data_IF_020106259452
#
_entry.id   IF_020106259452
#
_cell.length_a   1.000
_cell.length_b   1.000
_cell.length_c   1.000
_cell.angle_alpha   90.00
_cell.angle_beta   90.00
_cell.angle_gamma   90.00
#
_symmetry.space_group_name_H-M   'P 1'
#
loop_
_entity.id
_entity.type
_entity.pdbx_description
1 polymer ?
#
# COMPACT_ATOMS: atom_id res chain seq x y z
N UNK A 1 12.16 -17.44 -40.02
CA UNK A 1 11.60 -16.27 -40.10
C UNK A 1 10.52 -16.05 -39.93
N UNK A 2 10.02 -15.98 -38.50
CA UNK A 2 8.45 -15.39 -38.21
C UNK A 2 8.53 -14.28 -37.65
N UNK A 3 7.56 -13.82 -38.11
CA UNK A 3 7.30 -12.46 -37.82
C UNK A 3 6.79 -12.46 -36.48
N UNK A 4 7.01 -11.34 -35.71
CA UNK A 4 5.88 -10.95 -34.09
C UNK A 4 4.47 -10.10 -34.54
N UNK A 5 3.51 -11.50 -33.76
CA UNK A 5 1.95 -11.01 -34.13
C UNK A 5 1.93 -9.98 -33.49
N UNK A 6 2.06 -8.57 -33.87
CA UNK A 6 1.66 -7.25 -33.08
C UNK A 6 -0.15 -7.13 -32.59
N UNK A 7 0.12 -7.45 -31.13
CA UNK A 7 -1.18 -6.89 -30.30
C UNK A 7 -1.53 -5.52 -30.68
N UNK A 8 -2.21 -5.07 -31.59
CA UNK A 8 -3.29 -3.84 -31.23
C UNK A 8 -3.91 -3.49 -30.78
N UNK A 9 -3.58 -2.98 -29.20
CA UNK A 9 -4.56 -2.32 -27.98
C UNK A 9 -5.50 -1.42 -28.75
N UNK A 10 -6.34 -1.84 -29.50
CA UNK A 10 -8.14 -1.04 -29.78
C UNK A 10 -8.39 -0.64 -28.14
N UNK A 11 -8.33 0.43 -27.89
CA UNK A 11 -9.09 0.96 -26.73
C UNK A 11 -10.54 1.44 -26.98
N UNK A 12 -11.08 0.78 -27.81
CA UNK A 12 -12.75 1.02 -28.01
C UNK A 12 -13.63 0.58 -26.33
N UNK A 13 -13.78 2.11 -26.28
CA UNK A 13 -15.20 2.21 -24.80
C UNK A 13 -16.27 1.14 -25.44
N UNK A 14 -16.19 -0.35 -25.85
CA UNK A 14 -17.22 -0.99 -26.15
C UNK A 14 -18.17 -0.57 -24.64
N UNK A 15 -19.38 -0.20 -25.13
CA UNK A 15 -20.59 -0.28 -23.82
C UNK A 15 -21.15 -1.58 -24.07
N UNK A 16 -21.04 -2.47 -23.20
CA UNK A 16 -21.74 -3.49 -23.21
C UNK A 16 -23.42 -3.73 -22.69
N UNK A 17 -24.00 -4.28 -23.60
CA UNK A 17 -25.43 -4.49 -23.20
C UNK A 17 -25.58 -5.57 -23.03
N UNK A 18 -26.54 -6.13 -22.38
CA UNK A 18 -27.56 -8.12 -22.41
C UNK A 18 -28.04 -7.46 -23.06
N UNK A 19 -28.84 -8.80 -23.02
CA UNK A 19 -30.46 -9.26 -24.56
C UNK A 19 -31.22 -8.16 -23.83
N UNK A 20 -31.19 -7.93 -22.47
CA UNK A 20 -32.11 -7.31 -21.99
C UNK A 20 -32.30 -5.35 -22.34
N UNK A 21 -31.18 -5.40 -23.25
CA UNK A 21 -30.77 -3.74 -23.40
C UNK A 21 -30.03 -2.89 -22.10
N UNK A 22 -29.99 -3.72 -20.80
CA UNK A 22 -29.07 -3.27 -19.86
C UNK A 22 -27.61 -2.86 -19.93
N UNK A 23 -27.01 -1.96 -19.42
CA UNK A 23 -25.79 -1.95 -19.59
C UNK A 23 -24.58 -2.52 -18.80
N UNK A 24 -23.51 -3.46 -18.87
CA UNK A 24 -22.47 -4.33 -18.28
C UNK A 24 -21.56 -4.14 -18.16
N UNK A 25 -20.91 -4.57 -17.56
CA UNK A 25 -19.35 -4.21 -17.42
C UNK A 25 -18.71 -4.73 -18.53
N UNK A 26 -17.54 -4.25 -18.98
CA UNK A 26 -16.87 -4.46 -19.77
C UNK A 26 -16.19 -6.46 -20.02
N UNK A 27 -16.22 -7.24 -20.70
CA UNK A 27 -15.36 -8.60 -20.65
C UNK A 27 -14.27 -8.65 -20.39
N UNK A 28 -13.82 -9.38 -18.85
CA UNK A 28 -12.16 -9.40 -18.50
C UNK A 28 -11.94 -10.87 -18.98
N UNK A 29 -11.02 -11.37 -19.43
CA UNK A 29 -10.22 -12.15 -19.61
C UNK A 29 -9.37 -12.25 -18.24
N UNK A 30 -9.84 -13.05 -17.48
CA UNK A 30 -9.71 -13.35 -15.68
C UNK A 30 -9.51 -14.61 -15.76
N UNK A 31 -8.31 -14.75 -14.79
CA UNK A 31 -7.55 -15.89 -14.42
C UNK A 31 -7.63 -15.55 -12.76
N UNK A 32 -7.91 -16.62 -12.03
CA UNK A 32 -7.55 -16.10 -10.30
C UNK A 32 -6.59 -15.82 -10.23
N UNK A 33 -5.56 -14.98 -9.39
CA UNK A 33 -4.61 -14.72 -9.22
C UNK A 33 -3.81 -15.42 -8.22
N UNK A 34 -2.32 -16.15 -8.09
CA UNK A 34 -1.58 -16.96 -7.19
C UNK A 34 -2.30 -16.42 -5.49
N UNK A 35 -2.31 -16.86 -4.63
CA UNK A 35 -2.28 -16.62 -3.52
C UNK A 35 -0.66 -16.43 -2.75
N UNK A 36 -0.74 -15.41 -2.12
CA UNK A 36 0.68 -14.77 -1.87
C UNK A 36 1.20 -16.64 -0.57
N UNK A 37 2.31 -16.40 -0.97
CA UNK A 37 2.82 -17.69 0.15
C UNK A 37 3.60 -16.95 1.42
N UNK A 38 3.82 -17.71 2.51
CA UNK A 38 4.23 -17.10 3.66
C UNK A 38 5.96 -16.86 3.58
N UNK A 39 6.39 -17.49 2.81
CA UNK A 39 7.89 -17.95 2.62
C UNK A 39 8.31 -16.68 1.47
N UNK A 40 7.68 -15.61 0.90
CA UNK A 40 8.32 -15.00 -0.05
C UNK A 40 9.25 -13.92 0.63
N UNK A 41 10.53 -13.73 -0.03
CA UNK A 41 11.65 -12.76 -0.30
C UNK A 41 11.75 -11.98 -1.15
N UNK A 42 10.91 -10.93 -0.48
CA UNK A 42 11.41 -9.35 -1.98
C UNK A 42 12.49 -8.53 -1.55
N UNK A 43 13.57 -8.77 -2.77
CA UNK A 43 14.88 -7.88 -2.58
C UNK A 43 14.66 -6.71 -3.17
N UNK A 44 14.90 -5.82 -2.75
CA UNK A 44 15.24 -4.30 -2.91
C UNK A 44 16.92 -4.38 -2.76
N UNK A 45 17.33 -2.56 -3.05
CA UNK A 45 18.52 -2.23 -3.02
C UNK A 45 19.09 -1.95 -1.80
N UNK A 46 17.83 -1.10 -0.91
CA UNK A 46 18.27 -0.62 -0.23
C UNK A 46 17.38 -1.14 1.29
N UNK A 47 16.44 -2.20 0.96
CA UNK A 47 15.65 -2.88 1.60
C UNK A 47 15.63 -4.03 1.51
N UNK A 48 15.46 -5.42 1.96
CA UNK A 48 14.60 -6.59 1.80
C UNK A 48 13.13 -6.74 2.50
N UNK A 49 12.24 -6.97 2.37
CA UNK A 49 10.73 -8.11 2.83
C UNK A 49 11.03 -9.20 2.94
N UNK A 50 10.79 -9.81 3.92
CA UNK A 50 11.18 -11.03 4.58
C UNK A 50 10.04 -11.63 5.43
N UNK A 51 9.54 -12.73 5.46
CA UNK A 51 8.58 -13.44 6.29
C UNK A 51 8.62 -12.67 7.94
N UNK A 52 7.69 -12.00 8.58
CA UNK A 52 8.04 -11.79 9.55
C UNK A 52 7.72 -12.22 10.90
N UNK A 53 8.59 -12.85 11.44
CA UNK A 53 8.45 -14.18 12.67
C UNK A 53 9.35 -13.41 14.02
N UNK A 54 9.87 -14.77 14.46
CA UNK A 54 10.42 -14.73 16.20
C UNK A 54 11.75 -13.55 16.17
N UNK A 55 12.68 -14.12 14.94
CA UNK A 55 13.86 -13.20 14.79
C UNK A 55 13.95 -11.89 14.44
N UNK A 56 12.71 -11.69 14.00
CA UNK A 56 12.74 -9.92 14.09
C UNK A 56 12.06 -9.14 14.93
N UNK A 57 11.62 -10.30 16.13
CA UNK A 57 11.13 -9.26 17.27
C UNK A 57 11.44 -8.01 18.05
N UNK A 58 13.01 -8.60 18.32
CA UNK A 58 13.86 -7.72 18.71
C UNK A 58 14.06 -6.33 18.29
N UNK A 59 14.52 -6.29 17.04
CA UNK A 59 14.64 -5.35 16.33
C UNK A 59 13.58 -4.06 16.49
N UNK A 60 12.41 -5.26 15.72
CA UNK A 60 11.01 -4.50 15.43
C UNK A 60 10.46 -3.26 16.60
N UNK A 61 11.38 -4.12 17.90
CA UNK A 61 10.33 -3.70 19.21
C UNK A 61 11.72 -2.57 19.35
N UNK A 62 12.76 -2.72 19.04
CA UNK A 62 13.48 -1.00 19.52
C UNK A 62 13.02 -0.47 18.31
N UNK A 63 12.81 -0.70 16.90
CA UNK A 63 12.54 0.75 15.99
C UNK A 63 11.43 1.30 15.98
N UNK A 64 9.67 0.86 16.63
CA UNK A 64 8.72 0.95 16.71
C UNK A 64 7.86 1.08 18.01
N UNK A 65 8.59 0.51 19.22
CA UNK A 65 8.08 0.44 20.43
C UNK A 65 8.92 1.36 21.36
N UNK A 66 9.70 2.55 21.17
CA UNK A 66 10.21 3.33 22.33
C UNK A 66 9.23 4.12 22.63
N UNK A 67 9.52 4.63 24.26
CA UNK A 67 8.48 5.53 24.77
C UNK A 67 7.69 6.72 24.34
N UNK A 68 8.06 7.68 23.00
CA UNK A 68 7.72 8.58 22.11
C UNK A 68 7.11 7.93 20.97
N UNK A 69 6.98 6.48 20.66
CA UNK A 69 6.87 5.78 19.47
C UNK A 69 5.33 5.96 19.50
N UNK A 70 4.34 6.47 20.44
CA UNK A 70 2.83 6.47 20.31
C UNK A 70 2.15 6.96 19.33
N UNK A 71 2.83 7.98 18.26
CA UNK A 71 2.20 8.22 17.05
C UNK A 71 2.17 6.67 15.81
N UNK A 72 2.58 6.05 16.17
CA UNK A 72 2.96 5.16 15.26
C UNK A 72 2.20 3.98 14.97
N UNK A 73 1.03 4.15 16.49
CA UNK A 73 0.25 3.26 16.62
C UNK A 73 -1.08 3.66 16.79
N UNK A 74 -1.56 5.09 16.71
CA UNK A 74 -2.71 5.47 16.26
C UNK A 74 -3.78 5.25 15.75
N UNK A 75 -3.37 5.40 14.59
CA UNK A 75 -4.28 4.85 13.79
C UNK A 75 -4.07 2.82 13.49
N UNK A 76 -3.52 2.41 13.73
CA UNK A 76 -3.41 1.16 14.11
C UNK A 76 -4.61 0.39 14.61
N UNK A 77 -4.60 -0.90 14.75
CA UNK A 77 -5.72 -1.50 15.21
C UNK A 77 -5.08 -2.36 16.78
N UNK A 78 -3.86 -1.99 17.08
CA UNK A 78 -3.51 -2.42 17.97
C UNK A 78 -2.90 -1.09 18.84
N UNK A 79 -2.95 -1.33 20.32
CA UNK A 79 -1.86 -0.26 21.07
C UNK A 79 -0.40 -0.47 20.90
N UNK A 80 0.15 0.41 21.34
CA UNK A 80 2.17 0.50 21.32
C UNK A 80 2.61 -0.89 22.40
N UNK A 81 2.66 -1.83 21.91
CA UNK A 81 3.19 -2.97 22.46
C UNK A 81 4.29 -2.37 23.48
N UNK A 82 4.03 -3.03 24.59
CA UNK A 82 4.58 -2.31 25.93
C UNK A 82 6.21 -3.39 26.39
N UNK A 83 5.96 -5.23 25.74
CA UNK A 83 7.27 -5.69 25.80
C UNK A 83 7.22 -6.25 24.13
N UNK A 84 8.59 -7.40 24.33
CA UNK A 84 8.63 -7.67 23.03
C UNK A 84 7.60 -8.64 22.81
N UNK A 85 6.73 -9.88 23.86
CA UNK A 85 6.04 -10.78 24.12
C UNK A 85 5.07 -10.43 23.17
N UNK A 86 4.31 -8.66 23.86
CA UNK A 86 2.92 -8.25 23.13
C UNK A 86 3.51 -7.79 21.69
N UNK A 87 4.06 -7.49 21.06
CA UNK A 87 4.83 -7.54 19.99
C UNK A 87 5.03 -8.46 18.85
N UNK A 88 5.33 -9.70 19.55
CA UNK A 88 5.07 -10.83 18.89
C UNK A 88 3.76 -11.86 18.86
N UNK A 89 2.72 -11.40 19.94
CA UNK A 89 1.39 -11.56 19.72
C UNK A 89 0.89 -10.94 18.48
N UNK A 90 1.23 -9.88 18.20
CA UNK A 90 0.87 -8.96 17.50
C UNK A 90 1.03 -9.80 16.13
N UNK A 91 2.17 -10.32 15.55
CA UNK A 91 2.59 -10.84 14.71
C UNK A 91 2.22 -11.71 14.28
N UNK A 92 2.09 -12.83 15.01
CA UNK A 92 1.03 -14.18 15.12
C UNK A 92 -0.19 -13.93 15.19
N UNK A 93 -0.72 -12.90 15.83
CA UNK A 93 -2.40 -12.80 15.74
C UNK A 93 -2.34 -12.36 14.20
N UNK A 94 -1.50 -11.68 13.29
CA UNK A 94 -1.92 -11.24 11.56
C UNK A 94 -1.32 -12.30 10.89
N UNK A 95 -0.96 -13.89 11.38
CA UNK A 95 -0.41 -15.02 10.70
C UNK A 95 -2.18 -15.30 10.69
N UNK A 96 -2.28 -15.59 12.30
CA UNK A 96 -3.81 -16.00 12.13
C UNK A 96 -4.72 -16.03 11.92
N UNK A 97 -4.97 -14.16 11.38
CA UNK A 97 -6.39 -13.55 10.60
C UNK A 97 -5.95 -13.83 9.24
N UNK A 98 -4.78 -14.72 8.36
CA UNK A 98 -4.61 -14.79 7.05
C UNK A 98 -3.88 -14.17 6.42
N UNK A 99 -3.23 -13.11 7.28
CA UNK A 99 -2.62 -11.98 6.29
C UNK A 99 -0.83 -12.51 6.27
N UNK A 100 -0.11 -12.29 4.96
CA UNK A 100 1.14 -12.23 5.06
C UNK A 100 1.89 -11.33 5.36
N UNK A 101 2.28 -10.97 6.74
CA UNK A 101 3.12 -10.30 7.50
C UNK A 101 4.62 -10.38 6.90
N UNK A 102 4.82 -8.95 6.03
CA UNK A 102 6.50 -8.70 6.34
C UNK A 102 7.29 -7.76 7.05
N UNK A 103 8.68 -8.13 7.43
CA UNK A 103 9.80 -7.41 8.15
C UNK A 103 10.02 -6.77 6.96
N UNK A 104 10.50 -5.18 7.19
CA UNK A 104 11.27 -4.47 6.23
C UNK A 104 12.29 -4.93 6.78
N UNK A 105 13.51 -4.76 6.44
CA UNK A 105 14.58 -5.24 6.82
C UNK A 105 15.94 -4.40 5.85
N UNK A 106 16.29 -3.61 6.34
CA UNK A 106 17.06 -2.40 6.18
C UNK A 106 18.69 -3.21 5.45
N UNK A 107 18.85 -2.88 4.35
CA UNK A 107 19.89 -3.66 3.65
C UNK A 107 21.45 -2.98 4.18
N UNK A 108 21.51 -1.74 4.49
CA UNK A 108 22.73 -1.02 5.46
C UNK A 108 23.04 -2.05 6.61
N UNK A 109 21.56 -2.10 7.43
CA UNK A 109 22.60 -2.52 9.34
C UNK A 109 22.03 -3.88 9.26
N UNK A 110 20.89 -4.55 8.12
CA UNK A 110 20.24 -5.61 8.24
C UNK A 110 19.50 -5.75 9.95
N UNK A 111 18.82 -4.97 9.38
CA UNK A 111 17.95 -5.02 11.00
C UNK A 111 16.38 -4.84 10.55
N UNK A 112 15.60 -5.38 11.14
CA UNK A 112 14.14 -4.83 10.64
C UNK A 112 13.36 -3.65 11.24
N UNK A 113 13.05 -2.33 10.45
CA UNK A 113 13.06 -1.29 10.61
C UNK A 113 11.28 -1.00 10.17
N UNK A 114 10.64 -2.05 10.43
CA UNK A 114 9.31 -2.15 10.22
C UNK A 114 8.92 -3.20 9.55
N UNK A 115 7.07 -3.05 10.07
CA UNK A 115 6.51 -3.88 8.86
C UNK A 115 5.03 -3.38 8.14
N UNK A 116 5.06 -4.38 7.47
CA UNK A 116 3.68 -4.46 6.54
C UNK A 116 2.75 -5.93 6.52
N UNK A 117 1.55 -5.58 6.01
CA UNK A 117 1.30 -6.83 5.44
C UNK A 117 0.51 -6.70 4.26
N UNK A 118 0.38 -7.95 3.37
CA UNK A 118 -0.40 -8.04 2.92
C UNK A 118 -1.39 -8.83 3.32
N UNK A 119 -3.20 -8.25 3.09
CA UNK A 119 -4.57 -8.75 3.70
C UNK A 119 -6.05 -8.69 2.68
N UNK A 120 -6.90 -8.86 3.43
CA UNK A 120 -7.64 -9.11 2.66
C UNK A 120 -7.77 -9.87 0.84
N UNK A 121 -7.59 -10.95 0.96
CA UNK A 121 -6.35 -11.79 -0.06
C UNK A 121 -7.83 -12.05 -0.62
N UNK A 122 -8.06 -11.93 -1.71
CA UNK A 122 -9.46 -12.21 -2.74
C UNK A 122 -8.80 -13.14 -3.97
N UNK A 123 -7.91 -13.77 -4.44
CA UNK A 123 -7.21 -14.15 -5.75
C UNK A 123 -8.20 -14.39 -6.64
N UNK A 124 -9.74 -15.10 -6.18
CA UNK A 124 -10.81 -15.26 -7.38
C UNK A 124 -11.65 -13.87 -7.76
N UNK A 125 -11.35 -13.03 -6.99
CA UNK A 125 -11.55 -11.72 -7.60
C UNK A 125 -10.75 -10.90 -8.02
N UNK A 126 -9.31 -10.99 -7.62
CA UNK A 126 -8.00 -11.04 -8.10
C UNK A 126 -7.53 -8.69 -7.25
N UNK A 127 -8.12 -9.11 -5.92
CA UNK A 127 -7.80 -8.19 -5.40
C UNK A 127 -6.68 -8.55 -3.82
N UNK A 128 -6.29 -7.49 -3.85
CA UNK A 128 -5.28 -7.46 -2.18
C UNK A 128 -4.91 -6.01 -1.69
N UNK A 129 -5.22 -6.12 -0.57
CA UNK A 129 -4.80 -5.27 0.21
C UNK A 129 -3.33 -4.39 0.95
N UNK A 130 -2.61 -3.76 0.96
CA UNK A 130 -1.31 -3.68 1.93
C UNK A 130 -2.15 -2.71 3.29
N UNK A 131 -1.73 -3.03 4.24
CA UNK A 131 -2.21 -2.58 5.77
C UNK A 131 -1.32 -3.17 6.41
N UNK A 132 -1.59 -2.72 8.09
CA UNK A 132 -1.00 -2.95 8.73
C UNK A 132 0.64 -2.39 8.58
N UNK A 133 0.52 -1.01 8.58
CA UNK A 133 2.11 -0.61 7.85
C UNK A 133 2.44 0.22 8.77
N UNK A 134 4.02 -0.12 9.89
CA UNK A 134 4.47 0.18 11.06
C UNK A 134 5.67 0.47 10.82
N UNK A 135 5.87 2.06 10.57
CA UNK A 135 7.90 1.99 9.87
C UNK A 135 7.93 2.83 11.59
N UNK A 136 8.90 2.36 11.51
CA UNK A 136 10.22 2.72 12.13
C UNK A 136 10.74 4.56 12.14
N UNK A 137 11.04 5.42 12.83
CA UNK A 137 11.06 6.60 12.93
C UNK A 137 12.56 6.93 11.16
N UNK A 138 13.46 6.12 11.23
CA UNK A 138 14.33 5.98 10.08
C UNK A 138 14.40 5.54 9.09
N UNK A 139 12.88 4.69 9.19
CA UNK A 139 12.19 4.27 7.64
C UNK A 139 11.06 5.46 7.11
N UNK A 140 10.35 5.76 7.86
CA UNK A 140 9.98 7.20 7.61
C UNK A 140 10.50 8.48 6.70
N UNK A 141 9.55 8.18 6.05
CA UNK A 141 9.98 9.51 4.81
C UNK A 141 11.35 9.63 3.85
N UNK A 142 11.56 8.30 3.82
CA UNK A 142 12.87 7.40 3.50
C UNK A 142 12.70 6.78 1.90
N UNK A 143 14.17 6.56 1.18
CA UNK A 143 13.54 6.01 0.09
C UNK A 143 13.49 4.53 0.11
N UNK A 144 14.26 3.97 1.28
CA UNK A 144 13.99 2.70 1.66
C UNK A 144 12.25 2.22 1.97
N UNK A 145 11.55 3.55 2.63
CA UNK A 145 10.06 3.08 2.74
C UNK A 145 9.36 3.59 0.98
N UNK A 146 9.57 4.26 0.26
CA UNK A 146 9.26 3.70 -0.89
C UNK A 146 9.26 2.63 -1.52
N UNK A 147 10.83 1.86 -1.54
CA UNK A 147 10.82 0.68 -2.32
C UNK A 147 10.49 -0.47 -1.50
N UNK A 148 10.04 -0.73 -0.34
CA UNK A 148 9.53 -1.48 0.58
C UNK A 148 8.05 -1.67 -0.25
N UNK A 149 7.36 -0.09 -0.10
CA UNK A 149 5.83 -0.33 -0.85
C UNK A 149 5.89 -0.80 -2.18
N UNK A 150 7.03 -0.52 -3.35
CA UNK A 150 7.40 -0.82 -4.23
C UNK A 150 7.63 -1.89 -4.93
N UNK A 151 7.67 -2.96 -4.02
CA UNK A 151 8.28 -3.84 -3.94
C UNK A 151 7.18 -4.87 -3.89
N UNK A 152 6.88 -4.17 -2.85
CA UNK A 152 5.20 -5.51 -2.79
C UNK A 152 3.94 -4.92 -3.37
N UNK A 153 3.93 -3.77 -4.27
CA UNK A 153 3.32 -3.42 -5.25
C UNK A 153 3.32 -4.40 -6.88
N UNK A 154 4.84 -4.64 -6.90
CA UNK A 154 5.40 -5.29 -8.39
C UNK A 154 4.70 -6.99 -7.61
N UNK A 155 5.00 -7.04 -6.66
CA UNK A 155 4.90 -8.70 -5.95
C UNK A 155 3.21 -9.16 -6.22
N UNK A 156 2.62 -8.24 -6.17
CA UNK A 156 0.89 -8.43 -5.97
C UNK A 156 0.33 -8.01 -7.49
N UNK A 157 1.18 -7.17 -8.24
CA UNK A 157 0.80 -6.99 -9.95
C UNK A 157 1.64 -8.54 -10.47
N UNK A 158 2.80 -8.34 -11.00
CA UNK A 158 3.68 -8.97 -11.40
C UNK A 158 3.87 -10.09 -11.06
N UNK A 159 4.48 -10.49 -10.31
CA UNK A 159 4.66 -12.13 -9.63
C UNK A 159 2.99 -12.23 -9.63
N UNK A 160 1.82 -12.04 -8.66
CA UNK A 160 1.31 -13.29 -8.20
C UNK A 160 -0.40 -12.78 -9.09
N UNK A 161 -0.50 -11.42 -10.10
CA UNK A 161 -1.32 -11.58 -11.22
C UNK A 161 -2.43 -11.06 -10.07
N UNK A 162 -2.59 -10.19 -9.45
CA UNK A 162 -3.95 -9.17 -8.85
C UNK A 162 -4.00 -7.94 -9.86
N UNK A 163 -5.04 -8.14 -9.99
CA UNK A 163 -5.70 -6.87 -10.59
C UNK A 163 -6.11 -5.52 -10.20
N UNK A 164 -6.27 -5.59 -8.85
CA UNK A 164 -6.54 -4.50 -8.12
C UNK A 164 -5.63 -4.48 -6.52
N UNK A 165 -4.88 -3.56 -6.15
CA UNK A 165 -4.12 -3.58 -4.98
C UNK A 165 -4.90 -2.11 -4.10
N UNK A 166 -5.07 -2.77 -2.87
CA UNK A 166 -6.01 -1.89 -2.21
C UNK A 166 -4.83 -0.84 -0.70
N UNK A 167 -5.43 0.19 -0.45
CA UNK A 167 -4.72 0.64 0.86
C UNK A 167 -5.85 1.61 1.47
N UNK A 168 -5.83 1.47 2.58
CA UNK A 168 -6.83 1.74 3.56
C UNK A 168 -6.65 2.55 4.29
N UNK A 169 -6.84 3.27 4.82
CA UNK A 169 -6.51 4.63 5.54
C UNK A 169 -7.35 5.55 7.08
N UNK A 170 -7.81 5.58 8.23
CA UNK A 170 -8.34 6.51 8.97
C UNK A 170 -8.34 8.41 7.90
N UNK A 171 -9.01 8.02 7.69
CA UNK A 171 -9.50 9.55 6.83
C UNK A 171 -9.08 10.88 7.64
N UNK A 172 -8.60 10.75 9.04
CA UNK A 172 -7.40 11.91 9.73
C UNK A 172 -6.47 11.16 10.02
N UNK A 173 -5.59 10.12 9.06
CA UNK A 173 -4.69 9.56 8.80
C UNK A 173 -3.68 10.43 7.53
N UNK A 174 -3.60 12.04 7.61
CA UNK A 174 -3.10 13.01 6.67
C UNK A 174 -1.86 12.26 5.93
N UNK A 175 -0.84 12.03 6.83
CA UNK A 175 0.21 11.15 6.49
C UNK A 175 0.19 9.87 5.48
N UNK A 176 -0.41 8.92 5.65
CA UNK A 176 -1.09 7.35 5.30
C UNK A 176 -1.89 8.41 3.88
N UNK A 177 -2.52 9.09 3.93
CA UNK A 177 -3.38 9.60 2.34
C UNK A 177 -2.64 10.17 1.61
N UNK A 178 -1.82 10.96 2.25
CA UNK A 178 -0.41 11.90 1.32
C UNK A 178 0.41 10.22 0.45
N UNK A 179 1.09 9.59 1.48
CA UNK A 179 1.91 8.36 1.26
C UNK A 179 1.05 7.75 0.19
N UNK A 180 -0.38 6.94 0.15
CA UNK A 180 -1.35 6.58 -1.24
C UNK A 180 -1.32 7.22 -2.31
N UNK A 181 -1.25 8.38 -1.88
CA UNK A 181 -1.73 9.63 -3.57
C UNK A 181 -0.08 9.79 -3.70
N UNK A 182 1.01 9.50 -3.29
CA UNK A 182 2.02 9.90 -3.63
C UNK A 182 2.76 8.62 -4.31
N UNK A 183 1.74 7.32 -3.93
CA UNK A 183 2.52 6.08 -4.82
C UNK A 183 1.79 5.32 -5.76
N UNK A 184 0.67 6.59 -5.94
CA UNK A 184 0.13 6.65 -7.20
C UNK A 184 -1.41 6.00 -7.22
N UNK A 185 -1.54 5.84 -5.65
CA UNK A 185 -3.18 5.32 -5.30
C UNK A 185 -3.92 6.36 -6.12
N UNK A 186 -5.06 5.96 -6.32
CA UNK A 186 -6.28 7.15 -6.74
C UNK A 186 -7.29 7.12 -5.62
N UNK A 187 -7.63 7.85 -5.02
CA UNK A 187 -8.88 7.65 -3.92
C UNK A 187 -10.32 7.48 -4.63
N UNK A 188 -10.72 6.31 -4.32
CA UNK A 188 -12.20 6.32 -4.70
C UNK A 188 -13.28 6.75 -4.05
N UNK A 189 -13.48 6.22 -2.39
CA UNK A 189 -14.49 7.25 -1.77
C UNK A 189 -13.99 7.62 -0.16
N UNK A 190 -14.66 7.60 0.79
CA UNK A 190 -14.58 7.88 2.17
C UNK A 190 -16.14 6.59 2.87
N UNK A 191 -16.13 5.73 3.18
CA UNK A 191 -16.83 5.00 4.29
C UNK A 191 -17.17 5.74 5.79
N UNK A 192 -17.91 6.15 5.74
CA UNK A 192 -18.86 6.85 7.17
C UNK A 192 -18.93 5.89 8.33
N UNK A 193 -18.07 6.17 9.48
CA UNK A 193 -18.80 4.91 10.59
C UNK A 193 -18.28 3.84 10.08
N UNK A 194 -17.09 3.43 9.25
CA UNK A 194 -16.92 2.45 9.05
C UNK A 194 -16.39 1.57 10.20
N UNK A 195 -15.71 1.86 10.94
CA UNK A 195 -15.22 0.95 12.07
C UNK A 195 -15.08 1.65 13.63
N UNK A 196 -15.33 0.93 14.76
CA UNK A 196 -15.10 1.61 15.55
C UNK A 196 -13.83 0.88 16.21
N UNK A 197 -12.48 2.21 16.13
CA UNK A 197 -11.22 1.75 16.73
C UNK A 197 -10.64 2.29 18.08
N UNK A 198 -10.61 1.83 19.19
CA UNK A 198 -10.10 2.14 20.33
C UNK A 198 -11.06 2.91 20.91
N UNK A 199 -12.75 2.60 20.96
CA UNK A 199 -13.38 3.46 21.58
C UNK A 199 -13.80 4.28 20.14
N UNK A 200 -13.43 4.57 19.70
CA UNK A 200 -13.13 5.87 18.91
C UNK A 200 -14.51 5.79 16.87
N UNK A 201 -14.78 6.67 16.76
CA UNK A 201 -15.30 6.38 15.25
C UNK A 201 -14.03 6.85 14.38
N UNK A 202 -14.05 5.54 13.39
CA UNK A 202 -12.84 6.02 12.66
C UNK A 202 -13.94 5.83 10.95
N UNK A 203 -13.76 6.91 10.27
CA UNK A 203 -13.83 7.14 8.91
C UNK A 203 -13.01 5.94 8.42
N UNK A 204 -13.35 5.75 7.27
CA UNK A 204 -12.29 5.07 6.25
C UNK A 204 -11.95 5.36 4.61
N UNK A 205 -11.63 6.11 4.47
CA UNK A 205 -10.95 6.21 3.59
C UNK A 205 -9.90 5.24 2.16
N UNK A 206 -10.64 4.95 0.88
CA UNK A 206 -10.57 4.02 -0.05
C UNK A 206 -9.65 4.37 -0.76
N UNK A 207 -8.59 3.53 -1.46
CA UNK A 207 -8.14 4.02 -2.29
C UNK A 207 -7.19 2.55 -3.01
N UNK A 208 -6.77 2.82 -4.47
CA UNK A 208 -6.40 1.64 -5.31
C UNK A 208 -5.66 1.95 -6.63
N UNK A 209 -4.84 1.04 -6.95
CA UNK A 209 -4.14 0.92 -8.20
C UNK A 209 -4.57 0.03 -8.79
N UNK A 210 -5.14 -0.01 -10.04
CA UNK A 210 -5.57 -1.31 -10.59
C UNK A 210 -4.65 -1.94 -12.13
N UNK A 211 -4.70 -2.69 -12.07
CA UNK A 211 -3.54 -3.55 -13.34
C UNK A 211 -3.91 -3.07 -14.24
N UNK A 212 -4.58 -1.88 -15.17
CA UNK A 212 -4.06 -1.03 -16.53
C UNK A 212 -3.64 0.37 -15.99
N UNK A 213 -3.00 0.83 -14.45
CA UNK A 213 -2.97 1.38 -13.92
C UNK A 213 -1.20 1.24 -13.72
N UNK A 214 -0.96 0.27 -13.38
CA UNK A 214 0.35 -0.57 -13.22
C UNK A 214 1.30 -0.44 -13.72
N UNK A 215 1.63 -0.36 -15.19
CA UNK A 215 2.75 -0.02 -15.99
C UNK A 215 2.93 1.08 -15.76
N UNK A 216 2.57 2.12 -15.65
CA UNK A 216 2.89 3.58 -15.40
C UNK A 216 3.09 3.87 -13.78
N UNK A 217 2.65 3.16 -13.17
CA UNK A 217 2.69 3.55 -11.87
C UNK A 217 4.04 2.79 -11.29
N UNK A 218 4.04 1.72 -11.84
CA UNK A 218 5.47 1.08 -11.61
C UNK A 218 6.93 1.85 -12.59
N UNK A 219 6.68 2.39 -13.48
CA UNK A 219 7.75 3.20 -13.88
C UNK A 219 8.08 4.46 -13.41
N UNK A 220 7.06 5.12 -13.14
CA UNK A 220 7.31 6.21 -11.99
C UNK A 220 8.39 5.66 -10.79
N UNK A 221 7.93 4.45 -10.27
CA UNK A 221 8.25 4.53 -9.12
C UNK A 221 10.12 3.90 -9.30
N UNK A 222 10.47 3.14 -10.24
CA UNK A 222 11.46 2.57 -10.66
C UNK A 222 12.39 4.01 -11.09
N UNK A 223 11.67 4.75 -12.39
CA UNK A 223 12.65 6.23 -12.40
C UNK A 223 12.78 6.66 -11.16
N UNK A 224 11.73 7.17 -10.21
CA UNK A 224 12.35 7.55 -8.71
C UNK A 224 13.26 6.94 -8.21
N UNK A 225 13.29 5.35 -7.58
CA UNK A 225 14.61 5.28 -7.04
C UNK A 225 15.42 4.79 -7.71
N UNK A 226 15.62 5.46 -9.04
CA UNK A 226 17.12 5.16 -10.06
C UNK A 226 17.62 6.28 -8.89
N UNK A 227 19.52 5.90 -8.65
CA UNK A 227 20.44 6.69 -7.74
C UNK A 227 20.80 7.91 -8.47
N UNK A 228 20.86 7.90 -9.50
CA UNK A 228 20.68 9.21 -10.53
C UNK A 228 19.66 10.61 -9.27
N UNK A 229 18.68 9.75 -9.24
CA UNK A 229 17.56 11.12 -9.10
C UNK A 229 18.08 11.12 -7.48
N UNK A 230 19.33 10.98 -6.73
CA UNK A 230 19.66 11.09 -5.47
C UNK A 230 20.68 12.01 -5.68
N UNK A 231 21.12 13.41 -4.90
CA UNK A 231 22.45 13.86 -4.78
C UNK A 231 23.14 13.08 -3.12
N UNK A 232 24.83 13.45 -3.27
CA UNK A 232 25.81 12.63 -2.75
C UNK A 232 24.64 12.87 -1.36
N UNK A 233 23.97 13.70 -1.02
CA UNK A 233 23.32 13.75 0.83
C UNK A 233 22.24 12.90 0.59
N UNK A 234 21.79 12.07 -0.37
CA UNK A 234 20.31 11.33 -0.37
C UNK A 234 19.14 11.68 -0.23
N UNK A 235 19.13 13.29 -1.22
CA UNK A 235 18.29 14.32 -1.18
C UNK A 235 17.87 13.41 -2.77
N UNK A 236 16.49 13.77 -3.37
CA UNK A 236 16.07 13.55 -4.20
C UNK A 236 15.98 14.86 -5.30
N UNK A 237 16.36 15.08 -6.21
CA UNK A 237 16.20 15.40 -7.50
C UNK A 237 15.32 15.91 -7.92
N UNK A 238 14.26 14.93 -8.27
CA UNK A 238 13.09 14.65 -8.73
C UNK A 238 12.07 14.41 -7.48
N UNK A 239 10.63 14.93 -7.31
CA UNK A 239 9.74 14.12 -6.65
C UNK A 239 8.89 13.55 -7.65
N UNK A 240 8.78 12.14 -6.15
CA UNK A 240 7.72 11.30 -7.15
C UNK A 240 6.33 11.47 -7.65
N UNK A 241 6.24 11.45 -9.58
CA UNK A 241 4.87 11.50 -9.71
C UNK A 241 4.29 10.34 -10.07
N UNK A 242 4.02 9.59 -9.46
CA UNK A 242 3.62 7.99 -9.81
C UNK A 242 2.20 8.23 -10.54
N UNK A 243 1.76 9.75 -10.65
CA UNK A 243 0.05 9.95 -11.15
C UNK A 243 -0.02 10.97 -11.99
N UNK A 244 0.38 10.85 -13.20
CA UNK A 244 0.73 12.06 -13.84
C UNK A 244 -0.87 12.64 -14.34
N UNK A 245 -1.94 12.86 -13.68
CA UNK A 245 -3.17 13.52 -13.94
C UNK A 245 -3.81 13.94 -12.55
N UNK A 246 -3.44 15.12 -11.66
CA UNK A 246 -4.29 15.66 -11.11
C UNK A 246 -4.77 16.72 -11.30
N UNK A 247 -6.19 16.94 -11.63
CA UNK A 247 -6.53 17.86 -11.44
C UNK A 247 -6.39 18.20 -9.93
N UNK A 248 -6.18 19.89 -9.61
CA UNK A 248 -6.00 20.43 -8.30
C UNK A 248 -7.11 20.02 -7.68
N UNK A 249 -6.61 19.54 -6.44
CA UNK A 249 -7.62 19.11 -5.46
C UNK A 249 -8.54 20.44 -4.80
N UNK A 250 -8.43 21.49 -5.87
CA UNK A 250 -9.07 22.73 -5.37
C UNK A 250 -11.04 22.54 -5.58
N UNK A 251 -11.09 21.66 -4.52
CA UNK A 251 -13.03 21.27 -4.70
C UNK A 251 -13.39 21.13 -3.03
N UNK A 252 -12.91 20.89 -2.11
CA UNK A 252 -13.07 20.51 -1.08
C UNK A 252 -12.75 21.89 0.17
N UNK A 253 -12.72 22.75 0.14
CA UNK A 253 -12.54 24.01 1.16
C UNK A 253 -13.61 24.74 0.95
N UNK A 254 -14.75 24.02 1.54
CA UNK A 254 -16.22 24.80 1.00
C UNK A 254 -17.48 24.54 1.45
N UNK A 255 -17.83 23.64 2.64
CA UNK A 255 -18.92 23.99 3.28
C UNK A 255 -19.41 23.25 4.74
N UNK A 256 -18.11 23.80 5.75
CA UNK A 256 -18.00 23.80 6.37
C UNK A 256 -17.92 25.13 7.90
N UNK A 257 -18.45 25.77 7.33
CA UNK A 257 -19.36 27.54 7.94
C UNK A 257 -19.98 28.00 7.46
N UNK A 258 -21.04 26.94 8.15
CA UNK A 258 -22.89 28.04 8.18
C UNK A 258 -23.85 26.74 8.63
N UNK A 259 -23.97 26.53 9.73
CA UNK A 259 -25.39 26.49 11.15
C UNK A 259 -24.53 26.23 12.24
N UNK A 260 -24.23 27.46 12.73
CA UNK A 260 -24.52 27.78 14.33
C UNK A 260 -24.72 29.60 14.49
N UNK A 261 -26.58 28.92 14.00
CA UNK A 261 -27.44 30.44 14.16
C UNK A 261 -28.51 30.12 13.67
N UNK A 262 -29.61 29.78 14.59
CA UNK A 262 -30.63 29.84 14.97
C UNK A 262 -31.57 28.82 15.83
#
# INVERSE_FOLDING_TARGET
>A
MSQPVGVRLSATRTRSTNDHGQRIGRPVDWTPARVPVGDAVLEGRGVRLEPAGPQHVDDLFAALCRSDDDPVWTYLFWERPRDRDELARILDATREAGQVTFAIVAAETDRAVGFCSLMRIDPAMGSIEVGGIAFGRQLQRSRAATEAMALLMRHAFDDLGYRRYEWKCDSLNVPSRRAAIRLGFVWEGRFRNAVVLKGRNRDTDWFSVVDREWPRVRRALEEWLDDRNFDAAGRQRVRLAARADTRPAEAQTGNDEQHEEQ
#
